data_IF_253054954621
#
_entry.id   IF_253054954621
#
_cell.length_a   1.000
_cell.length_b   1.000
_cell.length_c   1.000
_cell.angle_alpha   90.00
_cell.angle_beta   90.00
_cell.angle_gamma   90.00
#
_symmetry.space_group_name_H-M   'P 1'
#
loop_
_entity.id
_entity.type
_entity.pdbx_description
1 polymer ?
#
# COMPACT_ATOMS: atom_id res chain seq x y z
N UNK A 1 -7.28 -15.85 -13.13
CA UNK A 1 -6.65 -14.86 -13.86
C UNK A 1 -7.10 -13.25 -14.05
N UNK A 2 -6.58 -12.13 -14.24
CA UNK A 2 -7.22 -11.25 -13.77
C UNK A 2 -8.31 -11.16 -15.58
N UNK A 3 -9.97 -10.47 -15.19
CA UNK A 3 -10.52 -10.30 -16.09
C UNK A 3 -10.89 -9.18 -16.72
N UNK A 4 -9.68 -7.99 -16.44
CA UNK A 4 -9.69 -6.66 -17.18
C UNK A 4 -11.17 -6.01 -16.40
N UNK A 5 -11.39 -6.25 -14.98
CA UNK A 5 -12.87 -5.58 -14.68
C UNK A 5 -12.16 -4.33 -13.86
N UNK A 6 -12.49 -3.16 -14.17
CA UNK A 6 -12.04 -2.01 -13.55
C UNK A 6 -12.14 -2.09 -11.49
N UNK A 7 -11.76 -2.55 -10.87
CA UNK A 7 -11.80 -2.16 -9.48
C UNK A 7 -12.21 -1.25 -8.75
N UNK A 8 -11.29 -0.26 -9.16
CA UNK A 8 -11.31 1.28 -8.26
C UNK A 8 -10.24 1.95 -8.42
N UNK A 9 -9.89 3.29 -8.41
CA UNK A 9 -9.12 4.05 -8.18
C UNK A 9 -7.97 4.40 -7.05
N UNK A 10 -6.50 4.95 -7.22
CA UNK A 10 -5.73 5.15 -6.17
C UNK A 10 -4.77 6.51 -6.45
N UNK A 11 -5.51 7.25 -5.31
CA UNK A 11 -4.99 8.51 -5.77
C UNK A 11 -3.89 8.53 -4.82
N UNK A 12 -2.67 9.31 -4.66
CA UNK A 12 -1.40 9.43 -4.49
C UNK A 12 -0.95 10.68 -4.22
N UNK A 13 -0.62 11.58 -2.95
CA UNK A 13 -0.88 13.02 -3.74
C UNK A 13 1.11 12.73 -3.19
N UNK A 14 1.85 13.23 -4.24
CA UNK A 14 2.76 13.38 -3.70
C UNK A 14 3.93 14.12 -2.89
N UNK A 15 3.66 15.57 -3.07
CA UNK A 15 3.65 16.31 -1.48
C UNK A 15 3.33 16.18 -0.44
N UNK A 16 2.58 15.03 0.21
CA UNK A 16 2.32 14.35 1.21
C UNK A 16 2.81 13.11 1.55
N UNK A 17 3.30 12.27 0.60
CA UNK A 17 4.04 11.20 0.53
C UNK A 17 5.46 11.55 1.03
N UNK A 18 6.30 12.97 0.93
CA UNK A 18 7.40 13.54 0.80
C UNK A 18 7.57 13.84 2.64
N UNK A 19 6.52 14.15 3.05
CA UNK A 19 6.45 14.19 4.82
C UNK A 19 6.51 12.86 5.67
N UNK A 20 6.37 12.18 4.68
CA UNK A 20 6.35 10.33 5.35
C UNK A 20 7.71 10.08 6.06
N UNK A 21 9.09 10.79 6.24
CA UNK A 21 10.60 9.84 6.85
C UNK A 21 10.91 9.10 6.42
N UNK A 22 10.64 9.04 5.15
CA UNK A 22 11.37 7.86 3.83
C UNK A 22 11.59 8.28 2.41
N UNK A 23 12.45 8.06 2.15
CA UNK A 23 13.00 8.54 0.45
C UNK A 23 11.47 8.19 -0.36
N UNK A 24 11.05 9.54 -1.21
CA UNK A 24 9.91 9.48 -1.91
C UNK A 24 9.57 8.33 -2.85
N UNK A 25 11.05 7.84 -3.21
CA UNK A 25 10.23 6.51 -4.08
C UNK A 25 9.59 5.28 -3.15
N UNK A 26 10.83 5.18 -1.78
CA UNK A 26 10.10 4.13 -0.54
C UNK A 26 8.58 4.14 -0.88
N UNK A 27 8.54 5.30 -0.23
CA UNK A 27 6.74 5.79 0.33
C UNK A 27 5.90 5.97 -0.88
N UNK A 28 6.16 6.24 -2.22
CA UNK A 28 5.30 5.99 -3.08
C UNK A 28 5.28 4.66 -3.19
N UNK A 29 6.08 3.44 -3.54
CA UNK A 29 6.02 2.17 -3.59
C UNK A 29 4.89 1.83 -2.73
N UNK A 30 5.10 2.10 -1.45
CA UNK A 30 4.15 1.72 -0.07
C UNK A 30 2.81 2.14 -0.34
N UNK A 31 2.64 3.77 -0.83
CA UNK A 31 1.10 3.88 -1.01
C UNK A 31 0.50 3.14 -1.90
N UNK A 32 1.05 3.20 -3.14
CA UNK A 32 0.89 2.09 -4.49
C UNK A 32 0.10 0.79 -3.85
N UNK A 33 0.69 0.07 -2.97
CA UNK A 33 0.67 -0.98 -2.88
C UNK A 33 -0.38 -0.94 -1.68
N UNK A 34 -0.36 -0.26 -0.67
CA UNK A 34 -1.68 0.21 0.14
C UNK A 34 -2.86 0.23 -0.04
N UNK A 35 -2.96 1.43 -1.42
CA UNK A 35 -4.12 1.68 -1.97
C UNK A 35 -4.31 0.26 -2.92
N UNK A 36 -3.78 0.06 -3.35
CA UNK A 36 -4.00 -1.66 -4.54
C UNK A 36 -4.86 -2.61 -3.80
N UNK A 37 -4.10 -2.96 -2.43
CA UNK A 37 -4.42 -4.01 -1.20
C UNK A 37 -6.17 -3.57 -1.12
N UNK A 38 -6.24 -2.18 -0.46
CA UNK A 38 -7.79 -1.78 -0.27
C UNK A 38 -8.96 -1.71 -1.66
N UNK A 39 -8.44 -1.40 -2.50
CA UNK A 39 -9.13 -1.65 -3.59
C UNK A 39 -9.17 -3.16 -3.98
N UNK A 40 -8.30 -4.01 -3.26
CA UNK A 40 -8.84 -5.20 -3.27
C UNK A 40 -9.66 -5.95 -2.37
N UNK A 41 -9.96 -5.64 -1.30
CA UNK A 41 -10.89 -5.55 -0.67
C UNK A 41 -9.97 -6.07 0.70
N UNK A 42 -8.79 -5.86 0.68
CA UNK A 42 -8.23 -5.75 1.96
C UNK A 42 -8.22 -4.46 3.15
N UNK A 43 -8.14 -4.52 4.33
CA UNK A 43 -8.51 -3.85 5.26
C UNK A 43 -7.02 -4.56 6.43
N UNK A 44 -7.26 -3.34 7.60
CA UNK A 44 -6.40 -2.98 8.44
C UNK A 44 -6.59 -2.47 9.57
N UNK A 45 -6.72 -2.47 10.94
CA UNK A 45 -7.29 -1.99 12.14
C UNK A 45 -6.02 -0.07 12.56
N UNK A 46 -6.76 0.02 12.84
CA UNK A 46 -6.08 1.36 13.29
C UNK A 46 -5.22 1.36 14.28
N UNK A 47 -3.73 1.51 15.00
CA UNK A 47 -3.27 1.55 16.01
C UNK A 47 -2.15 0.14 16.14
N UNK A 48 -2.06 -0.26 17.10
CA UNK A 48 -1.00 -1.12 17.78
C UNK A 48 -1.60 -2.47 16.31
N UNK A 49 -2.54 -2.66 16.59
CA UNK A 49 -3.33 -3.99 16.26
C UNK A 49 -2.86 -4.33 13.86
N UNK A 50 -2.35 -3.00 13.82
CA UNK A 50 -2.31 -2.60 12.18
C UNK A 50 -1.57 -3.47 11.77
N UNK A 51 -0.04 -3.60 12.15
CA UNK A 51 1.35 -4.16 12.27
C UNK A 51 1.05 -6.36 11.82
N UNK A 52 0.04 -6.36 12.89
CA UNK A 52 -0.27 -7.47 12.77
C UNK A 52 -1.39 -8.56 12.00
N UNK A 53 -1.90 -7.32 11.13
CA UNK A 53 -3.08 -7.34 10.32
C UNK A 53 -2.32 -8.19 8.93
N UNK A 54 -3.58 -9.03 8.41
CA UNK A 54 -3.11 -9.96 7.08
C UNK A 54 -2.67 -8.85 6.08
N UNK A 55 -3.36 -7.31 5.89
CA UNK A 55 -3.16 -6.35 4.50
C UNK A 55 -1.70 -5.92 5.24
N UNK A 56 -1.65 -5.57 6.26
CA UNK A 56 0.02 -5.29 6.33
C UNK A 56 0.85 -6.34 6.11
N UNK A 57 0.96 -7.68 6.77
CA UNK A 57 1.70 -8.47 5.86
C UNK A 57 2.01 -8.99 4.75
N UNK A 58 0.64 -8.80 3.58
CA UNK A 58 0.87 -8.64 2.30
C UNK A 58 1.33 -7.29 1.82
N UNK A 59 1.10 -6.28 2.16
CA UNK A 59 1.81 -4.77 2.07
C UNK A 59 3.22 -4.92 1.77
N UNK A 60 4.26 -4.94 3.07
CA UNK A 60 5.58 -5.45 3.84
C UNK A 60 6.24 -6.55 2.40
N UNK A 61 5.66 -7.64 2.06
CA UNK A 61 6.08 -8.65 1.40
C UNK A 61 6.06 -8.07 -0.18
N UNK A 62 5.62 -7.58 -1.08
CA UNK A 62 4.83 -6.41 -1.67
C UNK A 62 6.10 -5.63 -1.94
N UNK A 63 6.07 -4.65 -1.20
CA UNK A 63 7.23 -3.56 -0.41
C UNK A 63 8.50 -3.83 -0.81
N UNK A 64 9.17 -5.14 0.11
CA UNK A 64 10.23 -5.94 0.02
C UNK A 64 10.94 -6.24 -1.56
N UNK A 65 9.66 -7.05 -2.29
CA UNK A 65 9.61 -7.81 -3.76
C UNK A 65 10.14 -6.00 -4.67
N UNK A 66 9.55 -4.91 -4.49
CA UNK A 66 9.29 -4.29 -5.47
C UNK A 66 10.56 -2.96 -5.18
N UNK A 67 10.82 -2.90 -4.34
CA UNK A 67 12.17 -2.04 -3.51
C UNK A 67 13.45 -2.71 -3.69
N UNK A 68 13.54 -3.84 -4.20
CA UNK A 68 14.98 -4.76 -4.18
C UNK A 68 15.15 -4.47 -5.57
#
# INVERSE_FOLDING_TARGET
QPDGRLLGDVYIAPAAAANGGRELHEELVRLAVHGTLHVLGYDHPAGAGRTRSAMWQRQERYVKRLLR
#
